data_IF_217861490190
#
_entry.id   IF_217861490190
#
_cell.length_a   1.000
_cell.length_b   1.000
_cell.length_c   1.000
_cell.angle_alpha   90.00
_cell.angle_beta   90.00
_cell.angle_gamma   90.00
#
_symmetry.space_group_name_H-M   'P 1'
#
loop_
_entity.id
_entity.type
_entity.pdbx_description
1 polymer ?
#
# COMPACT_ATOMS: atom_id res chain seq x y z
N UNK A 1 28.90 22.24 -42.05
CA UNK A 1 28.63 22.47 -40.62
C UNK A 1 27.83 21.38 -40.08
N UNK A 2 27.62 19.83 -40.46
CA UNK A 2 27.18 19.09 -40.73
C UNK A 2 27.67 17.57 -39.55
N UNK A 3 29.16 18.15 -39.09
CA UNK A 3 29.67 17.42 -38.17
C UNK A 3 29.33 17.79 -36.63
N UNK A 4 29.08 18.49 -36.31
CA UNK A 4 28.36 19.26 -34.67
C UNK A 4 26.96 18.57 -34.54
N UNK A 5 26.43 18.34 -35.30
CA UNK A 5 24.88 17.77 -35.22
C UNK A 5 25.05 16.19 -34.60
N UNK A 6 26.08 15.45 -35.92
CA UNK A 6 26.19 14.05 -35.26
C UNK A 6 26.80 13.99 -33.88
N UNK A 7 27.86 14.53 -33.42
CA UNK A 7 28.28 14.47 -32.09
C UNK A 7 27.26 14.40 -31.00
N UNK A 8 26.86 15.50 -31.39
CA UNK A 8 25.20 15.81 -30.44
C UNK A 8 24.17 14.61 -30.27
N UNK A 9 23.58 14.30 -31.39
CA UNK A 9 22.80 12.80 -31.53
C UNK A 9 23.70 11.59 -30.62
N UNK A 10 25.13 11.41 -31.06
CA UNK A 10 25.65 10.76 -30.42
C UNK A 10 25.87 10.52 -29.35
N UNK A 11 26.23 12.41 -27.95
CA UNK A 11 26.03 12.58 -26.53
C UNK A 11 25.01 11.50 -26.40
N UNK A 12 23.63 12.08 -26.84
CA UNK A 12 22.32 12.11 -26.46
C UNK A 12 21.82 10.30 -26.42
N UNK A 13 22.67 9.61 -27.18
CA UNK A 13 22.18 8.49 -27.72
C UNK A 13 23.18 7.47 -26.30
N UNK A 14 23.49 8.24 -25.91
CA UNK A 14 24.94 7.39 -25.09
C UNK A 14 24.22 7.61 -23.01
N UNK A 15 23.34 8.63 -23.00
CA UNK A 15 22.86 9.05 -21.92
C UNK A 15 21.20 8.26 -22.27
N UNK A 16 21.00 7.60 -22.55
CA UNK A 16 19.90 6.21 -22.33
C UNK A 16 21.04 5.46 -21.69
N UNK A 17 20.44 6.31 -20.10
CA UNK A 17 20.88 5.42 -18.89
C UNK A 17 19.60 4.53 -19.42
N UNK A 18 20.33 3.30 -19.16
CA UNK A 18 19.58 1.95 -18.61
C UNK A 18 18.89 2.55 -17.60
N UNK A 19 17.63 2.96 -17.11
CA UNK A 19 17.30 3.02 -15.66
C UNK A 19 17.19 1.54 -15.38
N UNK A 20 18.52 1.56 -14.60
CA UNK A 20 18.97 0.79 -13.45
C UNK A 20 18.24 0.30 -12.10
N UNK A 21 16.43 -0.15 -12.66
CA UNK A 21 15.25 -0.53 -11.75
C UNK A 21 16.10 -1.34 -10.39
N UNK A 22 16.46 -0.85 -10.01
CA UNK A 22 16.99 -1.07 -8.24
C UNK A 22 15.87 -1.71 -7.74
N UNK A 23 15.91 -3.40 -7.19
CA UNK A 23 15.25 -3.94 -6.07
C UNK A 23 14.83 -3.11 -4.71
N UNK A 24 13.86 -3.53 -3.95
CA UNK A 24 13.37 -2.81 -2.67
C UNK A 24 14.52 -3.32 -1.99
N UNK A 25 14.87 -4.22 -1.64
CA UNK A 25 16.00 -4.28 -0.62
C UNK A 25 17.48 -3.79 -1.15
N UNK A 26 17.75 -3.56 -2.17
CA UNK A 26 19.06 -2.66 -3.18
C UNK A 26 18.96 -0.86 -2.40
N UNK A 27 17.59 -0.45 -2.94
CA UNK A 27 17.32 0.45 -2.25
C UNK A 27 17.51 1.34 -1.39
N UNK A 28 17.03 0.03 0.05
CA UNK A 28 16.97 0.13 1.42
C UNK A 28 18.59 -0.11 1.94
N UNK A 29 19.52 -1.07 1.23
CA UNK A 29 20.50 -1.26 1.46
C UNK A 29 21.46 0.13 1.38
N UNK A 30 20.93 1.05 0.13
CA UNK A 30 21.89 2.27 -0.38
C UNK A 30 21.35 3.22 0.13
N UNK A 31 20.03 3.23 0.85
CA UNK A 31 19.53 4.15 1.69
C UNK A 31 20.30 4.24 3.37
N UNK A 32 20.71 3.26 3.51
CA UNK A 32 21.80 2.94 5.02
C UNK A 32 23.11 3.42 4.57
N UNK A 33 23.67 3.24 3.28
CA UNK A 33 24.78 3.97 3.24
C UNK A 33 25.10 5.18 2.65
N UNK A 34 23.60 5.88 2.86
CA UNK A 34 23.66 7.39 3.13
C UNK A 34 23.30 8.02 1.34
N UNK A 35 22.46 6.84 0.34
CA UNK A 35 21.97 7.28 -0.59
C UNK A 35 20.65 8.00 -0.33
N UNK A 36 20.11 9.29 -0.29
CA UNK A 36 19.04 9.68 0.19
C UNK A 36 17.70 9.79 -1.38
N UNK A 37 18.71 9.72 -2.46
CA UNK A 37 17.64 9.14 -3.84
C UNK A 37 17.14 7.67 -3.52
N UNK A 38 17.54 7.06 -3.03
CA UNK A 38 17.09 5.90 -2.67
C UNK A 38 15.78 6.02 -1.82
N UNK A 39 16.05 6.49 -0.73
CA UNK A 39 14.43 6.63 -0.04
C UNK A 39 13.39 7.59 -0.52
N UNK A 40 14.24 8.23 -1.29
CA UNK A 40 12.78 8.94 -2.42
C UNK A 40 12.05 8.47 -3.28
N UNK A 41 12.58 6.91 -3.94
CA UNK A 41 12.27 5.73 -5.01
C UNK A 41 11.29 5.28 -3.69
N UNK A 42 11.66 5.00 -2.71
CA UNK A 42 11.02 3.49 -1.59
C UNK A 42 9.56 4.43 -1.48
N UNK A 43 9.74 5.88 -1.02
CA UNK A 43 8.77 6.73 -0.73
C UNK A 43 7.68 6.88 -1.53
N UNK A 44 8.21 6.79 -3.07
CA UNK A 44 7.15 7.21 -4.11
C UNK A 44 6.41 5.75 -4.85
N UNK A 45 7.57 4.29 -4.27
CA UNK A 45 6.91 3.57 -4.78
C UNK A 45 5.90 2.98 -3.36
N UNK A 46 6.13 3.39 -2.59
CA UNK A 46 5.16 2.86 -1.27
C UNK A 46 4.06 3.69 -0.83
N UNK A 47 3.86 4.67 -1.45
CA UNK A 47 3.54 5.68 -0.28
C UNK A 47 1.43 5.50 -0.81
N UNK A 48 1.28 5.10 -2.08
CA UNK A 48 -0.02 4.88 -2.57
C UNK A 48 -0.82 3.69 -2.17
N UNK A 49 0.65 2.72 -1.76
CA UNK A 49 0.42 1.22 -1.52
C UNK A 49 -0.04 1.16 0.25
N UNK A 50 0.82 2.08 0.63
CA UNK A 50 0.34 2.17 2.29
C UNK A 50 -0.13 3.03 2.00
N UNK A 51 -0.97 3.48 1.80
CA UNK A 51 -2.22 4.53 1.91
C UNK A 51 -3.60 3.58 1.85
N UNK A 52 -3.60 2.74 0.46
CA UNK A 52 -5.13 1.48 0.75
C UNK A 52 -4.57 0.67 2.08
N UNK A 53 -3.27 0.26 1.99
CA UNK A 53 -3.63 -0.52 3.42
C UNK A 53 -4.13 -0.58 4.66
N UNK A 54 -3.81 0.99 4.96
CA UNK A 54 -3.73 1.44 6.11
C UNK A 54 -5.31 2.51 6.16
N UNK A 55 -5.72 3.03 5.32
CA UNK A 55 -6.93 3.41 5.02
C UNK A 55 -8.01 1.47 5.60
N UNK A 56 -7.37 0.49 4.61
CA UNK A 56 -8.03 -0.84 5.22
C UNK A 56 -8.32 -1.10 6.53
N UNK A 57 -7.81 -0.35 7.50
CA UNK A 57 -7.68 -0.41 9.04
C UNK A 57 -8.85 1.08 9.69
N UNK A 58 -8.30 2.27 9.24
CA UNK A 58 -8.76 3.34 9.83
C UNK A 58 -10.25 3.91 9.25
N UNK A 59 -10.52 3.80 8.17
CA UNK A 59 -11.12 4.29 7.01
C UNK A 59 -11.47 5.65 7.71
N UNK A 60 -10.20 6.31 7.52
CA UNK A 60 -10.02 8.11 7.24
C UNK A 60 -8.73 8.22 6.91
N UNK A 61 -9.08 9.17 5.34
CA UNK A 61 -8.23 9.07 4.75
C UNK A 61 -7.15 10.39 5.33
N UNK A 62 -7.41 11.63 6.56
CA UNK A 62 -6.59 12.36 7.11
C UNK A 62 -5.49 11.07 7.86
N UNK A 63 -6.25 10.09 8.61
CA UNK A 63 -5.75 10.01 9.52
C UNK A 63 -5.01 8.90 9.00
N UNK A 64 -4.86 8.18 7.81
CA UNK A 64 -4.31 7.36 7.07
C UNK A 64 -3.34 8.04 6.44
N UNK A 65 -3.05 9.06 5.89
CA UNK A 65 -2.15 10.21 5.47
C UNK A 65 -0.66 10.47 7.01
N UNK A 66 -1.19 10.64 7.95
CA UNK A 66 -0.61 10.65 9.25
C UNK A 66 0.18 9.77 9.63
N UNK A 67 -0.77 8.21 9.34
CA UNK A 67 -0.12 7.28 9.64
C UNK A 67 1.30 6.21 8.63
N UNK A 68 0.95 7.14 7.49
CA UNK A 68 1.71 6.92 6.79
C UNK A 68 3.46 7.38 6.40
N UNK A 69 2.94 8.77 6.19
CA UNK A 69 3.77 9.86 6.94
C UNK A 69 4.86 8.81 8.20
N UNK A 70 4.10 9.25 9.39
CA UNK A 70 4.83 8.12 10.63
C UNK A 70 5.77 7.10 10.07
N UNK A 71 5.09 6.83 9.67
CA UNK A 71 5.78 5.05 8.88
C UNK A 71 6.88 5.23 8.08
N UNK A 72 6.94 6.29 6.58
CA UNK A 72 8.29 7.11 6.34
C UNK A 72 9.50 7.27 6.99
N UNK A 73 8.87 8.39 8.59
CA UNK A 73 9.65 8.94 9.67
C UNK A 73 9.89 7.56 10.18
N UNK A 74 9.70 6.71 10.68
CA UNK A 74 10.19 5.36 11.34
C UNK A 74 11.11 4.73 9.83
N UNK A 75 10.85 4.29 9.07
CA UNK A 75 11.84 4.06 7.72
C UNK A 75 12.94 4.74 7.79
N UNK A 76 13.10 6.47 7.91
CA UNK A 76 13.78 7.27 7.94
C UNK A 76 14.88 6.96 9.21
N UNK A 77 14.34 7.19 10.15
CA UNK A 77 14.80 6.99 11.73
C UNK A 77 15.25 5.42 11.85
N UNK A 78 14.56 4.38 11.37
CA UNK A 78 14.99 2.93 11.73
C UNK A 78 15.62 2.36 10.39
N UNK A 79 16.46 3.07 9.50
CA UNK A 79 16.76 1.92 8.41
C UNK A 79 17.61 0.93 8.93
N UNK A 80 18.50 1.25 10.25
CA UNK A 80 19.62 0.48 10.08
C UNK A 80 19.18 -0.68 10.97
N UNK A 81 17.84 -0.83 11.26
CA UNK A 81 17.17 -2.24 11.97
C UNK A 81 16.70 -3.04 10.58
N UNK A 82 16.80 -2.59 9.46
CA UNK A 82 16.46 -3.76 7.97
C UNK A 82 17.48 -4.49 8.23
N UNK A 83 17.20 -5.57 7.98
CA UNK A 83 18.14 -6.76 7.74
C UNK A 83 17.34 -7.70 6.61
N UNK A 84 18.26 -8.20 5.31
CA UNK A 84 17.67 -8.70 4.57
C UNK A 84 17.53 -10.32 4.63
N UNK A 85 16.32 -10.76 5.82
CA UNK A 85 16.69 -12.07 6.41
C UNK A 85 14.60 -12.33 5.78
N UNK A 86 14.10 -10.63 5.96
CA UNK A 86 12.98 -11.05 5.12
C UNK A 86 12.84 -9.80 3.75
N UNK A 87 11.79 -9.88 2.72
CA UNK A 87 11.44 -8.69 2.13
C UNK A 87 11.12 -7.12 2.48
N UNK A 88 11.45 -6.01 1.71
CA UNK A 88 11.61 -5.13 2.62
C UNK A 88 10.10 -4.64 2.57
N UNK A 89 9.32 -5.39 1.90
CA UNK A 89 7.54 -5.11 1.51
C UNK A 89 7.11 -5.73 2.65
N UNK A 90 7.82 -7.08 3.64
CA UNK A 90 6.98 -7.44 4.95
C UNK A 90 7.80 -6.67 5.90
N UNK A 91 8.79 -6.08 6.11
CA UNK A 91 9.10 -5.22 6.81
C UNK A 91 8.42 -3.70 6.80
N UNK A 92 8.18 -2.79 6.31
CA UNK A 92 7.23 -1.80 5.81
C UNK A 92 5.74 -1.64 6.23
N UNK A 93 5.13 -2.89 5.60
CA UNK A 93 3.63 -3.28 5.96
C UNK A 93 3.35 -3.72 7.28
N UNK A 94 4.86 -4.18 8.35
CA UNK A 94 4.62 -4.52 9.62
C UNK A 94 4.45 -3.16 10.41
N UNK A 95 6.07 -2.14 9.95
CA UNK A 95 5.79 -0.84 10.97
C UNK A 95 3.99 -0.23 10.57
N UNK A 96 3.49 0.10 9.32
CA UNK A 96 2.41 0.49 8.88
C UNK A 96 1.41 0.11 9.72
N UNK A 97 1.05 -1.55 9.74
CA UNK A 97 0.07 -1.87 10.37
C UNK A 97 0.08 -2.16 11.71
N UNK A 98 1.36 -2.11 12.92
CA UNK A 98 1.53 -1.33 14.32
C UNK A 98 1.35 0.15 14.44
N UNK A 99 1.36 0.40 13.74
CA UNK A 99 0.83 1.46 13.67
C UNK A 99 -0.65 2.39 13.91
N UNK A 100 -1.34 1.83 12.60
CA UNK A 100 -2.39 1.38 12.42
C UNK A 100 -3.37 0.68 13.78
N UNK A 101 -2.96 -0.71 13.84
CA UNK A 101 -3.56 -1.60 14.87
C UNK A 101 -3.31 0.16 16.56
N UNK A 102 -1.93 0.35 16.93
CA UNK A 102 -2.00 0.86 17.74
C UNK A 102 -3.18 2.20 17.79
N UNK A 103 -3.29 3.02 17.20
CA UNK A 103 -4.62 3.90 16.33
C UNK A 103 -5.72 3.46 17.03
N UNK A 104 -6.02 2.00 16.38
CA UNK A 104 -7.53 1.83 16.40
C UNK A 104 -7.32 1.36 17.91
N UNK A 105 -6.89 1.00 18.95
CA UNK A 105 -6.85 0.77 20.26
C UNK A 105 -6.88 1.61 20.79
N UNK A 106 -6.18 3.14 20.32
CA UNK A 106 -6.74 4.58 21.05
C UNK A 106 -8.18 5.07 20.50
N UNK A 107 -8.03 4.60 19.48
CA UNK A 107 -9.34 5.39 19.28
C UNK A 107 -10.40 4.57 20.18
N UNK A 108 -10.39 3.09 20.12
CA UNK A 108 -11.29 1.70 21.20
C UNK A 108 -11.63 2.54 22.44
N UNK A 109 -10.65 3.16 23.10
CA UNK A 109 -9.99 3.93 24.92
C UNK A 109 -11.00 4.84 24.65
N UNK A 110 -11.17 5.59 23.82
CA UNK A 110 -11.99 7.16 23.79
C UNK A 110 -13.29 6.98 22.88
N UNK A 111 -14.21 6.45 24.13
CA UNK A 111 -16.01 6.61 22.78
C UNK A 111 -16.33 7.83 22.94
N UNK A 112 -16.09 8.80 23.20
CA UNK A 112 -16.12 10.54 22.34
C UNK A 112 -16.20 11.04 21.24
N UNK A 113 -14.89 9.70 20.24
CA UNK A 113 -15.14 10.30 19.12
C UNK A 113 -15.71 9.21 18.14
N UNK A 114 -16.81 8.17 18.41
CA UNK A 114 -16.77 7.18 17.71
C UNK A 114 -18.52 7.77 17.28
N UNK A 115 -19.22 8.26 17.71
CA UNK A 115 -20.30 8.02 17.32
C UNK A 115 -21.08 9.40 16.12
N UNK A 116 -20.06 10.22 16.43
CA UNK A 116 -20.21 11.37 15.20
C UNK A 116 -19.87 10.87 13.81
N UNK A 117 -18.83 10.06 13.23
CA UNK A 117 -18.54 9.88 12.39
C UNK A 117 -18.76 8.45 11.72
N UNK A 118 -19.03 7.56 11.89
CA UNK A 118 -20.04 6.19 11.70
C UNK A 118 -21.85 6.60 11.20
N UNK A 119 -22.16 7.70 11.34
CA UNK A 119 -23.19 8.58 10.76
C UNK A 119 -23.37 9.06 9.66
N UNK A 120 -23.71 9.05 8.44
CA UNK A 120 -24.39 9.41 6.99
C UNK A 120 -22.69 10.08 6.94
N UNK A 121 -21.81 9.40 6.25
CA UNK A 121 -20.96 10.36 4.92
C UNK A 121 -21.10 9.07 3.86
N UNK A 122 -21.87 8.88 2.90
CA UNK A 122 -21.48 8.17 1.62
C UNK A 122 -19.74 8.60 1.10
N UNK A 123 -19.45 7.60 1.91
CA UNK A 123 -17.53 7.61 2.04
C UNK A 123 -17.26 7.31 0.37
N UNK A 124 -17.19 8.42 -0.28
CA UNK A 124 -16.86 8.63 -1.68
C UNK A 124 -15.58 8.65 -1.41
N UNK A 125 -14.78 6.96 -1.06
CA UNK A 125 -13.62 6.82 -0.83
C UNK A 125 -13.00 6.36 -2.49
N UNK A 126 -12.38 7.40 -2.47
CA UNK A 126 -11.59 7.53 -3.86
C UNK A 126 -10.28 6.99 -3.05
N UNK A 127 -9.76 5.88 -2.69
CA UNK A 127 -9.05 5.46 -2.93
C UNK A 127 -7.74 5.90 -3.72
N UNK A 128 -6.39 6.87 -3.27
CA UNK A 128 -5.83 7.58 -4.26
C UNK A 128 -5.18 6.54 -5.06
N UNK A 129 -6.37 7.12 -6.31
CA UNK A 129 -5.92 6.22 -7.96
C UNK A 129 -5.01 6.35 -8.30
N UNK A 130 -3.89 5.15 -8.29
CA UNK A 130 -2.99 4.93 -9.72
C UNK A 130 -3.46 5.54 -10.21
N UNK A 131 -2.87 6.78 -10.96
CA UNK A 131 -3.09 7.35 -12.35
C UNK A 131 -3.70 6.54 -13.06
N UNK A 132 -4.79 6.55 -13.45
CA UNK A 132 -5.22 6.05 -14.74
C UNK A 132 -4.47 5.82 -15.10
N UNK A 133 -3.70 4.19 -15.69
CA UNK A 133 -3.22 3.88 -17.12
C UNK A 133 -4.20 4.11 -17.97
N UNK A 134 -3.36 4.98 -18.78
CA UNK A 134 -4.10 5.40 -20.14
C UNK A 134 -4.70 4.21 -21.00
N UNK A 135 -6.16 4.01 -20.78
CA UNK A 135 -6.87 2.57 -21.40
C UNK A 135 -8.36 2.86 -20.38
N UNK A 136 -8.03 2.86 -19.02
CA UNK A 136 -8.95 2.40 -18.43
C UNK A 136 -10.41 3.03 -18.89
N UNK A 137 -11.42 2.28 -19.26
CA UNK A 137 -13.02 2.47 -19.32
C UNK A 137 -13.93 2.97 -18.16
N UNK A 138 -14.83 3.85 -18.49
CA UNK A 138 -15.91 4.47 -17.40
C UNK A 138 -15.97 3.28 -16.71
N UNK A 139 -16.39 1.89 -17.28
CA UNK A 139 -17.01 0.85 -16.52
C UNK A 139 -15.78 -0.08 -15.58
N UNK A 140 -14.45 0.23 -15.94
CA UNK A 140 -13.73 -0.25 -14.79
C UNK A 140 -13.87 0.61 -14.08
N UNK A 141 -14.15 1.68 -13.55
CA UNK A 141 -14.01 2.65 -12.94
C UNK A 141 -15.09 2.06 -11.70
N UNK A 142 -16.50 1.58 -12.56
CA UNK A 142 -17.46 1.48 -11.83
C UNK A 142 -17.20 -0.05 -10.67
N UNK A 143 -16.86 -0.78 -11.42
CA UNK A 143 -16.24 -2.00 -11.01
C UNK A 143 -15.32 -1.74 -9.75
N UNK A 144 -14.22 -0.80 -9.97
CA UNK A 144 -13.47 -0.73 -9.21
C UNK A 144 -14.17 -0.38 -7.99
N UNK A 145 -14.73 0.89 -7.99
CA UNK A 145 -15.33 1.35 -7.40
C UNK A 145 -16.53 0.53 -5.92
N UNK A 146 -17.41 -0.24 -7.25
CA UNK A 146 -18.08 -1.59 -6.40
C UNK A 146 -17.53 -3.01 -5.36
N UNK A 147 -16.17 -2.75 -6.05
CA UNK A 147 -15.60 -3.87 -5.33
C UNK A 147 -14.78 -3.22 -3.77
N UNK A 148 -14.54 -1.87 -4.25
CA UNK A 148 -13.94 -1.58 -2.94
C UNK A 148 -15.26 -1.00 -1.69
N UNK A 149 -16.16 -0.93 -2.04
CA UNK A 149 -17.52 -1.09 -1.30
C UNK A 149 -17.64 -2.11 -1.08
N UNK A 150 -17.65 -3.16 -1.63
CA UNK A 150 -17.94 -4.94 -0.87
C UNK A 150 -16.88 -5.23 -0.29
N UNK A 151 -15.05 -4.21 -0.10
CA UNK A 151 -14.08 -4.84 0.63
C UNK A 151 -14.17 -3.98 2.00
N UNK A 152 -14.82 -2.80 2.38
CA UNK A 152 -15.06 -1.71 3.28
C UNK A 152 -16.44 -2.41 4.03
N UNK A 153 -16.91 -3.56 3.82
CA UNK A 153 -18.13 -4.05 4.61
C UNK A 153 -17.91 -5.69 5.24
N UNK A 154 -16.11 -6.04 4.90
CA UNK A 154 -15.47 -7.42 5.61
C UNK A 154 -15.27 -6.64 6.82
N UNK A 155 -15.06 -7.78 8.03
CA UNK A 155 -14.45 -7.12 9.05
C UNK A 155 -12.99 -7.47 8.82
N UNK A 156 -13.01 -6.28 9.86
CA UNK A 156 -11.16 -5.70 9.33
C UNK A 156 -10.18 -7.10 9.50
N UNK A 157 -10.08 -8.03 10.47
CA UNK A 157 -9.16 -9.06 9.97
C UNK A 157 -9.33 -10.01 8.52
N UNK A 158 -10.45 -10.03 7.99
CA UNK A 158 -10.42 -10.37 6.36
C UNK A 158 -10.46 -9.44 5.68
N UNK A 159 -10.62 -7.75 5.54
CA UNK A 159 -10.54 -7.01 4.99
C UNK A 159 -8.86 -7.04 4.50
N UNK A 160 -8.06 -6.16 5.57
CA UNK A 160 -6.88 -6.63 5.82
C UNK A 160 -5.80 -7.37 4.93
N UNK A 161 -6.20 -8.61 5.16
CA UNK A 161 -5.78 -9.62 4.22
C UNK A 161 -5.74 -9.94 3.16
N UNK A 162 -7.06 -9.59 2.56
CA UNK A 162 -7.21 -9.40 1.28
C UNK A 162 -6.59 -8.20 0.64
N UNK A 163 -6.71 -7.14 0.74
CA UNK A 163 -5.83 -5.86 0.78
C UNK A 163 -4.39 -6.34 0.22
N UNK A 164 -3.66 -6.95 1.18
CA UNK A 164 -2.18 -7.29 1.28
C UNK A 164 -2.35 -8.74 -0.13
N UNK A 165 -2.83 -9.43 -0.31
CA UNK A 165 -2.84 -10.45 -0.90
C UNK A 165 -3.22 -10.02 -2.65
N UNK A 166 -4.67 -9.25 -2.71
CA UNK A 166 -4.91 -9.15 -3.86
C UNK A 166 -4.50 -7.96 -4.75
N UNK A 167 -4.52 -6.65 -4.03
CA UNK A 167 -4.28 -5.74 -4.44
C UNK A 167 -2.43 -5.02 -3.96
N UNK A 168 -1.80 -5.90 -3.17
CA UNK A 168 -0.27 -5.89 -2.72
C UNK A 168 0.61 -7.06 -3.63
N UNK A 169 -0.59 -8.12 -3.61
CA UNK A 169 0.28 -9.24 -4.10
C UNK A 169 1.43 -10.00 -2.93
N UNK A 170 1.14 -9.78 -2.19
CA UNK A 170 1.97 -10.37 -1.03
C UNK A 170 2.03 -12.34 -0.72
N UNK A 171 2.89 -12.64 -0.36
CA UNK A 171 2.98 -14.46 -0.25
C UNK A 171 1.76 -14.57 0.98
N UNK A 172 0.95 -15.89 0.97
CA UNK A 172 0.60 -16.06 2.05
C UNK A 172 1.87 -15.71 3.36
N UNK A 173 2.73 -16.16 3.36
CA UNK A 173 3.89 -16.25 4.29
C UNK A 173 4.05 -14.85 4.56
N UNK A 174 4.19 -13.29 3.77
CA UNK A 174 4.69 -12.15 4.13
C UNK A 174 3.78 -11.71 4.86
N UNK A 175 1.79 -12.13 4.34
CA UNK A 175 0.92 -11.73 4.92
C UNK A 175 1.04 -11.95 6.27
N UNK A 176 1.27 -13.82 6.97
CA UNK A 176 1.39 -14.62 8.30
C UNK A 176 2.19 -13.14 8.97
N UNK A 177 3.13 -12.71 8.53
CA UNK A 177 4.13 -12.24 9.14
C UNK A 177 3.89 -11.39 9.78
N UNK A 178 3.11 -10.34 8.50
CA UNK A 178 2.72 -8.68 8.67
C UNK A 178 1.31 -8.70 9.82
N UNK A 179 0.66 -9.57 9.63
CA UNK A 179 -0.83 -9.50 10.68
C UNK A 179 -0.40 -10.30 11.94
N UNK A 180 0.87 -10.89 12.26
CA UNK A 180 1.24 -11.98 13.14
C UNK A 180 -0.01 -13.15 13.67
N UNK A 181 -0.58 -13.55 12.61
CA UNK A 181 -1.35 -15.09 12.74
C UNK A 181 -0.71 -16.10 11.82
N UNK A 182 -0.83 -17.27 12.54
CA UNK A 182 -0.56 -18.74 11.25
C UNK A 182 -1.44 -18.48 10.15
N UNK A 183 -0.65 -19.07 9.56
CA UNK A 183 -0.57 -19.17 7.89
C UNK A 183 -2.21 -19.97 7.22
N UNK A 184 -2.01 -20.83 7.96
CA UNK A 184 -4.27 -21.48 7.91
C UNK A 184 -5.03 -20.64 8.15
N UNK A 185 -4.78 -19.55 9.13
CA UNK A 185 -5.68 -18.50 9.86
C UNK A 185 -5.45 -17.81 8.36
N UNK A 186 -4.62 -17.50 7.59
CA UNK A 186 -4.50 -16.23 6.77
C UNK A 186 -5.54 -16.64 5.33
N UNK A 187 -4.80 -17.76 4.67
CA UNK A 187 -5.68 -18.53 4.09
C UNK A 187 -7.03 -18.46 4.59
N UNK A 188 -7.89 -19.25 5.24
CA UNK A 188 -8.98 -19.09 6.30
C UNK A 188 -10.15 -17.36 5.82
N UNK A 189 -9.15 -17.09 6.06
CA UNK A 189 -9.78 -14.87 6.25
C UNK A 189 -9.79 -14.99 4.61
N UNK A 190 -8.82 -14.96 3.94
CA UNK A 190 -8.69 -15.06 2.56
C UNK A 190 -10.10 -15.60 1.86
N UNK A 191 -10.02 -16.85 1.98
CA UNK A 191 -11.36 -17.44 1.25
C UNK A 191 -12.57 -17.26 1.85
N UNK A 192 -12.88 -16.83 2.97
CA UNK A 192 -14.29 -16.06 3.39
C UNK A 192 -14.34 -14.61 2.82
N UNK A 193 -13.24 -14.00 2.80
CA UNK A 193 -13.54 -12.33 2.11
C UNK A 193 -13.68 -12.49 0.96
N UNK A 194 -13.03 -13.67 0.09
CA UNK A 194 -13.69 -13.27 -1.45
C UNK A 194 -14.80 -13.79 -2.04
N UNK A 195 -14.94 -15.31 -0.80
CA UNK A 195 -16.59 -15.47 -0.98
C UNK A 195 -17.72 -14.36 -0.71
N UNK A 196 -17.65 -13.16 0.33
CA UNK A 196 -18.24 -12.27 0.67
C UNK A 196 -18.11 -11.26 -0.25
N UNK A 197 -16.92 -10.72 -0.85
CA UNK A 197 -16.71 -10.28 -2.00
C UNK A 197 -18.06 -10.43 -3.56
N UNK A 198 -17.72 -11.82 -3.82
CA UNK A 198 -18.54 -11.79 -4.61
C UNK A 198 -19.73 -12.74 -4.43
N UNK A 199 -20.69 -12.48 -3.32
CA UNK A 199 -21.56 -12.18 -2.68
C UNK A 199 -22.57 -10.74 -2.95
N UNK A 200 -21.41 -10.19 -2.53
CA UNK A 200 -21.92 -8.14 -2.68
C UNK A 200 -21.85 -8.22 -4.24
N UNK A 201 -21.03 -8.52 -4.78
CA UNK A 201 -21.20 -8.12 -6.91
C UNK A 201 -22.35 -8.80 -7.26
N UNK A 202 -22.43 -9.67 -6.83
CA UNK A 202 -23.67 -10.65 -7.19
C UNK A 202 -24.76 -9.44 -7.53
N UNK A 203 -25.33 -9.27 -6.16
CA UNK A 203 -26.46 -8.06 -5.47
C UNK A 203 -26.02 -6.69 -6.39
N UNK A 204 -24.84 -6.58 -6.81
CA UNK A 204 -24.84 -5.35 -7.84
C UNK A 204 -24.99 -5.22 -9.55
N UNK A 205 -25.43 -6.58 -9.51
CA UNK A 205 -25.63 -7.30 -11.09
C UNK A 205 -27.65 -6.92 -11.68
#
# INVERSE_FOLDING_TARGET
MEQGSQISSSIQSLTKDKEIRYTDEELIIRFQYGDEQAFVELVNRYRNRLMTFVCGYVFDIDKAEDLVQDTFVKLYTKKDSYKPIAKFSTWIYTIAGNLAKTELRKRKRRPEYTFTQLGSNEWEFTLPAAEPETGETVEDHLLMKQIYKAIQVLPEQSRIVVILRDMQELTYKEISMIVDVPLGTVKSRINRARLKIQQALEEFR
#
